data_IF_639192310109
#
_entry.id   IF_639192310109
#
_cell.length_a   1.000
_cell.length_b   1.000
_cell.length_c   1.000
_cell.angle_alpha   90.00
_cell.angle_beta   90.00
_cell.angle_gamma   90.00
#
_symmetry.space_group_name_H-M   'P 1'
#
loop_
_entity.id
_entity.type
_entity.pdbx_description
1 polymer ?
#
# COMPACT_ATOMS: atom_id res chain seq x y z
N UNK A 1 7.58 2.54 19.64
CA UNK A 1 8.44 2.47 20.32
C UNK A 1 8.43 0.96 20.85
N UNK A 2 7.25 0.45 21.56
CA UNK A 2 7.14 -0.81 22.35
C UNK A 2 7.50 -1.93 20.97
N UNK A 3 6.91 -1.85 20.24
CA UNK A 3 6.70 -2.97 19.24
C UNK A 3 8.23 -3.43 18.43
N UNK A 4 8.65 -1.59 18.46
CA UNK A 4 10.00 -2.23 17.84
C UNK A 4 11.28 -3.16 18.91
N UNK A 5 11.44 -2.89 20.01
CA UNK A 5 11.91 -2.88 20.89
C UNK A 5 11.82 -4.55 21.72
N UNK A 6 10.29 -5.01 21.37
CA UNK A 6 10.03 -5.90 21.90
C UNK A 6 10.40 -6.94 20.12
N UNK A 7 10.70 -6.75 19.03
CA UNK A 7 11.12 -7.51 17.40
C UNK A 7 12.48 -7.66 18.04
N UNK A 8 13.33 -6.45 18.22
CA UNK A 8 14.49 -6.71 18.67
C UNK A 8 15.18 -7.26 19.68
N UNK A 9 14.60 -7.94 20.72
CA UNK A 9 14.88 -8.28 22.02
C UNK A 9 14.31 -9.97 22.11
N UNK A 10 13.07 -9.91 21.77
CA UNK A 10 12.31 -11.62 21.76
C UNK A 10 12.27 -12.06 20.55
N UNK A 11 12.47 -11.72 19.18
CA UNK A 11 12.69 -11.80 17.78
C UNK A 11 10.66 -11.50 17.43
N UNK A 12 10.21 -11.64 18.21
CA UNK A 12 8.18 -11.35 17.51
C UNK A 12 7.62 -10.13 18.60
N UNK A 13 6.41 -9.71 18.48
CA UNK A 13 5.71 -8.36 18.49
C UNK A 13 4.68 -9.25 19.20
N UNK A 14 4.13 -8.37 20.65
CA UNK A 14 2.81 -8.51 20.56
C UNK A 14 1.67 -8.00 20.01
N UNK A 15 2.03 -7.38 19.24
CA UNK A 15 0.79 -6.46 18.55
C UNK A 15 1.08 -7.05 17.45
N UNK A 16 0.51 -7.36 15.59
CA UNK A 16 0.58 -7.57 15.14
C UNK A 16 1.14 -6.05 14.05
N UNK A 17 2.40 -6.50 13.33
CA UNK A 17 3.43 -5.48 12.75
C UNK A 17 2.92 -4.91 11.17
N UNK A 18 2.23 -5.89 11.04
CA UNK A 18 1.96 -5.81 9.22
C UNK A 18 1.44 -4.45 8.59
N UNK A 19 0.93 -4.12 9.47
CA UNK A 19 0.45 -2.78 9.09
C UNK A 19 1.72 -1.21 9.06
N UNK A 20 2.77 -1.91 9.70
CA UNK A 20 3.92 -1.02 9.98
C UNK A 20 5.51 -1.46 8.73
N UNK A 21 4.85 -2.82 8.45
CA UNK A 21 5.97 -3.95 8.01
C UNK A 21 6.95 -2.80 6.62
N UNK A 22 7.67 -3.03 6.39
CA UNK A 22 8.47 -2.41 5.33
C UNK A 22 8.12 -3.51 4.28
N UNK A 23 8.75 -4.89 4.42
CA UNK A 23 8.38 -5.77 2.91
C UNK A 23 6.82 -6.26 2.70
N UNK A 24 6.00 -5.46 3.46
CA UNK A 24 4.67 -5.09 2.51
C UNK A 24 4.93 -4.68 1.14
N UNK A 25 6.05 -4.00 1.01
CA UNK A 25 6.15 -3.16 -0.35
C UNK A 25 7.48 -4.13 -0.91
N UNK A 26 7.04 -4.26 -2.18
CA UNK A 26 7.84 -5.27 -3.29
C UNK A 26 8.28 -3.85 -4.39
N UNK A 27 9.26 -4.33 -4.99
CA UNK A 27 10.24 -3.66 -6.33
C UNK A 27 9.36 -3.31 -7.21
N UNK A 28 8.28 -3.26 -6.75
CA UNK A 28 7.56 -2.46 -7.94
C UNK A 28 7.20 -0.99 -6.99
N UNK A 29 7.46 -0.89 -5.92
CA UNK A 29 7.07 0.69 -4.98
C UNK A 29 8.29 1.68 -5.93
N UNK A 30 8.19 2.26 -7.33
CA UNK A 30 9.22 3.01 -7.54
C UNK A 30 8.84 4.65 -7.29
N UNK A 31 9.60 5.90 -7.57
CA UNK A 31 8.79 7.00 -6.60
C UNK A 31 8.30 7.26 -7.95
N UNK A 32 7.64 6.86 -9.03
CA UNK A 32 6.32 6.90 -9.96
C UNK A 32 5.51 6.71 -9.36
N UNK A 33 5.15 5.18 -7.92
CA UNK A 33 3.92 5.19 -7.65
C UNK A 33 3.97 5.83 -6.09
N UNK A 34 4.89 5.79 -5.52
CA UNK A 34 5.28 6.86 -4.23
C UNK A 34 4.64 7.92 -3.86
N UNK A 35 5.28 8.84 -4.99
CA UNK A 35 4.93 10.19 -4.80
C UNK A 35 3.40 10.61 -5.11
N UNK A 36 2.34 10.60 -6.47
CA UNK A 36 1.00 10.36 -6.13
C UNK A 36 0.45 9.93 -5.35
N UNK A 37 0.69 9.07 -4.85
CA UNK A 37 -0.22 7.54 -4.05
C UNK A 37 -0.21 8.92 -2.85
N UNK A 38 0.99 9.82 -1.95
CA UNK A 38 1.47 10.10 -0.95
C UNK A 38 0.58 11.59 -0.76
N UNK A 39 0.59 12.04 -2.31
CA UNK A 39 -0.61 13.21 -2.05
C UNK A 39 -1.89 12.86 -2.34
N UNK A 40 -2.01 11.34 -2.91
CA UNK A 40 -3.61 10.81 -3.13
C UNK A 40 -4.10 10.86 -1.27
N UNK A 41 -2.96 10.12 -0.79
CA UNK A 41 -3.34 10.06 1.07
C UNK A 41 -3.41 11.17 1.53
N UNK A 42 -2.52 12.32 1.39
CA UNK A 42 -2.78 13.53 2.15
C UNK A 42 -4.01 14.85 1.78
N UNK A 43 -4.51 13.98 0.63
CA UNK A 43 -5.92 14.85 0.18
C UNK A 43 -6.66 14.11 0.55
N UNK A 44 -6.82 12.92 0.99
CA UNK A 44 -8.02 12.17 1.68
C UNK A 44 -7.56 12.00 3.55
N UNK A 45 -7.38 12.55 4.24
CA UNK A 45 -7.00 12.46 5.16
C UNK A 45 -7.98 12.48 6.20
N UNK A 46 -8.68 13.56 5.66
CA UNK A 46 -9.95 13.62 6.51
C UNK A 46 -11.39 13.23 6.06
N UNK A 47 -11.19 12.42 4.68
CA UNK A 47 -12.39 11.68 4.38
C UNK A 47 -13.03 10.93 5.26
N UNK A 48 -14.55 10.76 4.89
CA UNK A 48 -14.77 9.24 5.24
C UNK A 48 -14.29 7.86 4.25
N UNK A 49 -13.84 7.21 4.71
CA UNK A 49 -13.44 6.02 4.16
C UNK A 49 -14.29 4.57 3.93
N UNK A 50 -14.56 4.82 2.77
CA UNK A 50 -15.61 3.38 2.77
C UNK A 50 -14.66 1.61 2.49
N UNK A 51 -15.38 0.58 3.05
CA UNK A 51 -14.41 -0.71 2.85
C UNK A 51 -14.74 -0.65 1.41
N UNK A 52 -14.09 -1.22 0.72
CA UNK A 52 -13.34 -1.46 -0.71
C UNK A 52 -13.42 -0.13 -1.57
N UNK A 53 -13.23 0.74 -0.94
CA UNK A 53 -12.56 2.10 -1.84
C UNK A 53 -11.59 2.11 -2.78
N UNK A 54 -12.05 2.62 -3.67
CA UNK A 54 -11.41 2.31 -4.77
C UNK A 54 -10.73 3.82 -4.94
N UNK A 55 -8.94 3.59 -5.15
CA UNK A 55 -8.23 4.93 -4.84
C UNK A 55 -7.28 5.29 -6.62
N UNK A 56 -7.54 6.05 -7.46
CA UNK A 56 -7.47 6.22 -8.54
C UNK A 56 -5.63 6.60 -9.07
N UNK A 57 -4.94 7.31 -7.80
CA UNK A 57 -3.82 7.84 -8.34
C UNK A 57 -2.72 7.04 -8.77
N UNK A 58 -2.13 6.55 -9.73
CA UNK A 58 -0.59 5.78 -10.07
C UNK A 58 -1.41 4.14 -10.43
N UNK A 59 -2.93 4.44 -10.96
CA UNK A 59 -2.90 3.47 -11.91
C UNK A 59 -3.49 4.02 -13.49
N UNK A 60 -2.88 2.90 -14.14
CA UNK A 60 -2.62 1.20 -13.75
C UNK A 60 -0.79 1.59 -13.65
N UNK A 61 -0.64 0.89 -12.96
CA UNK A 61 1.05 0.79 -12.13
C UNK A 61 1.28 -0.29 -12.57
N UNK A 62 0.99 -1.30 -12.09
CA UNK A 62 1.58 -3.12 -11.98
C UNK A 62 0.49 -3.77 -12.55
N UNK A 63 0.20 -4.25 -13.95
CA UNK A 63 -0.46 -4.91 -14.89
C UNK A 63 -0.33 -6.32 -15.10
N UNK A 64 -0.76 -7.39 -15.15
CA UNK A 64 -0.54 -8.56 -15.90
C UNK A 64 -0.52 -8.44 -17.11
N UNK A 65 -0.38 -9.86 -17.80
CA UNK A 65 0.45 -9.41 -19.23
C UNK A 65 -0.91 -9.86 -19.71
N UNK A 66 -2.77 -10.17 -19.39
CA UNK A 66 -3.80 -10.04 -19.72
C UNK A 66 -4.39 -8.93 -19.50
N UNK A 67 -3.89 -7.97 -18.66
CA UNK A 67 -4.76 -6.50 -18.32
C UNK A 67 -5.78 -6.04 -19.54
N UNK A 68 -4.68 -5.74 -20.67
CA UNK A 68 -5.52 -5.32 -21.83
C UNK A 68 -6.63 -5.88 -22.30
N UNK A 69 -6.41 -7.13 -22.21
CA UNK A 69 -7.91 -8.33 -22.23
C UNK A 69 -8.89 -8.17 -21.43
N UNK A 70 -8.95 -8.03 -20.12
CA UNK A 70 -10.06 -8.22 -19.35
C UNK A 70 -10.08 -6.55 -19.31
N UNK A 71 -9.40 -5.01 -19.63
CA UNK A 71 -10.17 -3.95 -19.72
C UNK A 71 -10.73 -3.73 -21.45
N UNK A 72 -10.58 -4.70 -21.77
CA UNK A 72 -11.17 -4.66 -23.44
C UNK A 72 -12.99 -5.43 -23.11
N UNK A 73 -13.02 -6.13 -21.80
CA UNK A 73 -13.78 -7.07 -21.59
C UNK A 73 -15.22 -6.36 -20.94
N UNK A 74 -14.84 -5.12 -20.38
CA UNK A 74 -15.48 -4.18 -19.46
C UNK A 74 -15.13 -4.88 -17.71
#
# INVERSE_FOLDING_TARGET
GKSLAEWMIHGETEVDPRGFDVARFGKWTTPGYTVPKVIENYQMRFSVSYPNEERPAARPFRTTPMYDIFDGMG
#
